data_IF_411471793997
#
_entry.id   IF_411471793997
#
_cell.length_a   1.000
_cell.length_b   1.000
_cell.length_c   1.000
_cell.angle_alpha   90.00
_cell.angle_beta   90.00
_cell.angle_gamma   90.00
#
_symmetry.space_group_name_H-M   'P 1'
#
loop_
_entity.id
_entity.type
_entity.pdbx_description
1 polymer ?
#
# COMPACT_ATOMS: atom_id res chain seq x y z
N UNK A 1 2.81 9.78 -5.50
CA UNK A 1 1.48 9.27 -5.90
C UNK A 1 1.54 8.07 -6.37
N UNK A 2 0.76 7.65 -6.04
CA UNK A 2 0.55 5.80 -6.02
C UNK A 2 -0.90 5.67 -6.65
N UNK A 3 -0.96 5.28 -7.91
CA UNK A 3 -2.12 5.18 -8.84
C UNK A 3 -3.52 3.55 -8.45
N UNK A 4 -3.81 4.14 -7.92
CA UNK A 4 -4.68 2.75 -7.62
C UNK A 4 -5.97 2.39 -9.09
N UNK A 5 -5.08 2.05 -10.52
CA UNK A 5 -6.12 2.02 -11.49
C UNK A 5 -6.41 0.04 -11.18
N UNK A 6 -7.40 -0.10 -11.28
CA UNK A 6 -7.89 -1.54 -11.13
C UNK A 6 -8.11 -1.47 -12.91
N UNK A 7 -6.95 -1.17 -14.02
CA UNK A 7 -7.92 -1.69 -15.16
C UNK A 7 -8.54 -2.91 -15.48
N UNK A 8 -9.84 -2.77 -16.26
CA UNK A 8 -10.56 -3.99 -17.24
C UNK A 8 -11.01 -4.93 -16.04
N UNK A 9 -11.98 -5.20 -15.84
CA UNK A 9 -13.05 -6.27 -16.05
C UNK A 9 -14.19 -6.79 -14.85
N UNK A 10 -13.80 -5.57 -13.51
CA UNK A 10 -14.09 -6.05 -12.21
C UNK A 10 -15.90 -5.06 -12.04
N UNK A 11 -16.69 -5.91 -11.78
CA UNK A 11 -18.00 -5.81 -11.88
C UNK A 11 -18.21 -5.33 -10.47
N UNK A 12 -17.20 -5.23 -9.50
CA UNK A 12 -17.15 -5.48 -8.09
C UNK A 12 -16.81 -4.07 -7.38
N UNK A 13 -16.89 -3.44 -6.37
CA UNK A 13 -16.31 -2.69 -5.70
C UNK A 13 -15.19 -3.45 -5.18
N UNK A 14 -13.82 -2.70 -4.82
CA UNK A 14 -12.59 -3.12 -4.23
C UNK A 14 -12.28 -2.52 -3.18
N UNK A 15 -11.97 -2.50 -1.98
CA UNK A 15 -11.34 -1.99 -0.90
C UNK A 15 -9.70 -2.46 -0.76
N UNK A 16 -8.94 -1.19 -0.82
CA UNK A 16 -7.85 -1.93 -0.91
C UNK A 16 -7.07 -1.17 0.49
N UNK A 17 -6.39 -2.01 1.44
CA UNK A 17 -5.66 -1.34 2.78
C UNK A 17 -4.34 -1.51 2.63
N UNK A 18 -3.58 -0.10 2.75
CA UNK A 18 -1.97 -0.31 3.09
C UNK A 18 -1.62 -0.15 4.45
N UNK A 19 -0.57 -1.29 4.99
CA UNK A 19 -0.27 -1.97 6.20
C UNK A 19 0.85 -0.38 6.45
N UNK A 20 1.11 0.23 7.79
CA UNK A 20 2.27 0.83 8.13
C UNK A 20 2.11 2.52 7.56
N UNK A 21 1.03 2.66 6.59
CA UNK A 21 0.80 4.36 6.21
C UNK A 21 -0.95 4.97 6.13
N UNK A 22 -0.90 6.20 6.75
CA UNK A 22 -2.31 6.39 5.89
C UNK A 22 -1.86 7.20 4.62
N UNK A 23 -2.85 7.83 3.49
CA UNK A 23 -2.68 8.58 2.70
C UNK A 23 -3.77 9.26 2.12
N UNK A 24 -3.59 10.04 1.12
CA UNK A 24 -4.45 11.19 0.59
C UNK A 24 -4.69 10.70 -0.25
N UNK A 25 -6.54 10.97 -0.16
CA UNK A 25 -7.57 10.32 -1.28
C UNK A 25 -6.92 11.80 -1.93
N UNK A 26 -6.54 11.56 -3.51
CA UNK A 26 -5.94 12.81 -4.39
C UNK A 26 -7.53 12.95 -5.49
N UNK A 27 -7.80 11.83 -5.80
CA UNK A 27 -9.14 12.43 -7.09
C UNK A 27 -9.58 10.41 -6.87
N UNK A 28 -11.12 10.79 -7.54
CA UNK A 28 -11.59 9.32 -8.12
C UNK A 28 -12.54 9.48 -9.03
N UNK A 29 -12.55 8.63 -10.34
CA UNK A 29 -13.65 9.23 -10.71
C UNK A 29 -13.68 7.83 -12.06
N UNK A 30 -15.16 7.67 -12.48
CA UNK A 30 -15.34 6.78 -13.67
C UNK A 30 -14.46 6.84 -14.76
N UNK A 31 -14.61 5.35 -15.84
CA UNK A 31 -13.82 5.27 -16.59
C UNK A 31 -12.27 5.05 -16.66
N UNK A 32 -11.10 5.54 -17.98
CA UNK A 32 -9.56 5.19 -17.31
C UNK A 32 -8.96 6.18 -16.85
N UNK A 33 -8.21 6.12 -16.28
CA UNK A 33 -7.34 7.42 -15.70
C UNK A 33 -6.15 7.85 -16.88
N UNK A 34 -6.57 9.33 -17.23
CA UNK A 34 -5.67 9.80 -18.22
C UNK A 34 -4.70 11.02 -17.34
N UNK A 35 -3.32 11.19 -17.42
CA UNK A 35 -2.58 11.96 -17.11
C UNK A 35 -3.19 13.47 -17.18
N UNK A 36 -4.34 14.08 -17.90
CA UNK A 36 -5.32 14.94 -17.53
C UNK A 36 -5.84 14.88 -17.03
N UNK A 37 -6.38 13.67 -16.16
CA UNK A 37 -7.23 13.71 -15.03
C UNK A 37 -6.65 14.38 -13.54
N UNK A 38 -4.60 14.82 -13.46
CA UNK A 38 -4.69 15.30 -12.80
C UNK A 38 -4.97 16.45 -12.36
N UNK A 39 -5.35 17.05 -13.43
CA UNK A 39 -5.91 18.45 -13.10
C UNK A 39 -7.31 18.36 -12.15
N UNK A 40 -8.24 17.43 -11.70
CA UNK A 40 -9.54 17.04 -10.94
C UNK A 40 -8.97 16.32 -9.97
N UNK A 41 -7.43 16.84 -9.31
CA UNK A 41 -6.97 16.34 -7.77
C UNK A 41 -7.18 17.21 -7.17
N UNK A 42 -7.92 17.42 -5.93
CA UNK A 42 -8.07 17.78 -4.71
C UNK A 42 -6.02 17.70 -4.18
N UNK A 43 -5.89 19.26 -3.84
CA UNK A 43 -4.56 19.54 -3.63
C UNK A 43 -4.59 20.24 -2.47
N UNK A 44 -6.07 20.28 -2.04
CA UNK A 44 -6.36 21.81 -0.51
C UNK A 44 -6.70 20.99 0.71
N UNK A 45 -7.24 20.33 1.06
CA UNK A 45 -7.73 19.38 1.66
C UNK A 45 -8.52 18.05 1.42
N UNK A 46 -7.23 17.18 0.84
CA UNK A 46 -7.23 15.37 1.18
C UNK A 46 -7.89 15.18 2.21
N UNK A 47 -8.67 13.79 2.49
CA UNK A 47 -8.72 13.15 3.46
C UNK A 47 -7.45 12.47 3.59
N UNK A 48 -7.29 12.10 4.91
CA UNK A 48 -5.98 10.86 5.18
C UNK A 48 -6.93 10.03 5.53
N UNK A 49 -6.56 8.52 4.86
CA UNK A 49 -6.79 7.28 4.77
C UNK A 49 -6.44 5.76 4.98
N UNK A 50 -6.49 4.55 5.42
CA UNK A 50 -5.28 3.52 5.36
C UNK A 50 -6.24 2.81 4.39
N UNK A 51 -7.25 2.61 4.03
CA UNK A 51 -8.44 1.78 2.97
C UNK A 51 -8.89 3.08 2.19
N UNK A 52 -9.17 2.92 1.31
CA UNK A 52 -9.70 3.44 -0.04
C UNK A 52 -10.76 2.35 -0.93
N UNK A 53 -12.02 2.72 -1.25
CA UNK A 53 -12.83 2.08 -2.05
C UNK A 53 -12.61 2.34 -3.70
N UNK A 54 -12.27 1.35 -4.44
CA UNK A 54 -12.56 1.95 -5.80
C UNK A 54 -13.86 1.32 -6.96
N UNK A 55 -13.97 2.10 -7.26
CA UNK A 55 -15.53 1.57 -7.75
C UNK A 55 -15.60 0.98 -9.40
N UNK A 56 -16.12 -0.17 -9.75
CA UNK A 56 -16.61 -0.25 -10.73
C UNK A 56 -16.31 -0.11 -11.95
N UNK A 57 -14.98 0.00 -12.99
CA UNK A 57 -14.85 0.84 -14.19
C UNK A 57 -14.00 2.14 -13.70
N UNK A 58 -13.65 2.07 -12.78
CA UNK A 58 -13.51 3.77 -11.79
C UNK A 58 -12.19 4.16 -11.76
N UNK A 59 -11.12 4.65 -11.54
CA UNK A 59 -9.87 4.50 -10.75
C UNK A 59 -10.06 5.51 -9.64
N UNK A 60 -8.69 5.42 -8.83
CA UNK A 60 -9.04 6.13 -7.46
C UNK A 60 -7.41 7.01 -7.36
N UNK A 61 -6.79 7.81 -7.58
CA UNK A 61 -5.54 8.27 -7.42
C UNK A 61 -5.23 8.60 -5.12
N UNK A 62 -4.35 8.16 -5.29
CA UNK A 62 -4.01 8.40 -3.76
C UNK A 62 -2.60 8.83 -3.85
N UNK A 63 -1.84 9.70 -2.69
CA UNK A 63 -0.95 10.14 -2.39
C UNK A 63 -0.71 9.87 -0.90
N UNK A 64 0.62 9.69 -0.97
CA UNK A 64 1.40 9.22 0.33
C UNK A 64 3.54 9.30 0.20
N UNK A 65 3.27 9.53 1.29
CA UNK A 65 5.18 9.60 1.82
C UNK A 65 5.42 8.50 2.01
N UNK A 66 6.70 7.91 1.48
CA UNK A 66 7.41 6.72 1.88
C UNK A 66 8.40 6.80 2.45
N UNK A 67 8.18 7.07 4.31
CA UNK A 67 8.95 7.93 5.25
C UNK A 67 9.26 6.56 6.05
N UNK A 68 8.58 5.62 5.81
CA UNK A 68 8.28 3.84 7.02
C UNK A 68 8.73 3.05 6.48
N UNK A 69 9.74 2.82 6.90
CA UNK A 69 10.82 1.76 6.15
C UNK A 69 10.80 0.47 7.01
N UNK A 70 10.61 -0.26 6.33
CA UNK A 70 9.73 -1.25 6.43
C UNK A 70 9.38 -2.33 4.97
N UNK A 71 8.75 -3.31 5.52
CA UNK A 71 7.72 -3.97 4.84
C UNK A 71 6.40 -4.29 4.81
N UNK A 72 5.67 -3.97 3.85
CA UNK A 72 4.66 -3.03 4.13
C UNK A 72 3.48 -4.25 3.05
N UNK A 73 2.15 -4.29 3.73
CA UNK A 73 1.43 -5.68 3.08
C UNK A 73 0.45 -4.37 2.21
N UNK A 74 -0.09 -4.48 1.05
CA UNK A 74 -1.43 -3.80 0.56
C UNK A 74 -2.08 -4.88 -0.17
N UNK A 75 -3.09 -4.99 0.43
CA UNK A 75 -4.08 -6.06 0.29
C UNK A 75 -5.77 -5.65 -0.14
N UNK A 76 -6.67 -6.49 -0.89
CA UNK A 76 -7.67 -6.29 -0.77
C UNK A 76 -8.03 -6.69 0.97
N UNK A 77 -9.33 -5.84 1.49
CA UNK A 77 -9.73 -6.15 2.23
C UNK A 77 -10.88 -7.35 2.47
N UNK A 78 -11.39 -7.17 0.96
CA UNK A 78 -12.18 -8.72 0.54
C UNK A 78 -10.82 -10.14 0.98
N UNK A 79 -11.42 -10.56 2.04
CA UNK A 79 -10.29 -11.71 2.58
C UNK A 79 -10.28 -13.24 1.04
N UNK A 80 -11.60 -13.10 0.35
CA UNK A 80 -11.82 -14.26 -0.30
C UNK A 80 -10.39 -13.62 -1.92
N UNK A 81 -10.66 -12.41 -1.94
CA UNK A 81 -9.62 -11.73 -2.60
C UNK A 81 -8.03 -12.02 -2.38
N UNK A 82 -7.99 -11.47 -1.55
CA UNK A 82 -6.72 -11.99 -0.58
C UNK A 82 -6.33 -13.13 -0.79
N UNK A 83 -6.82 -13.84 0.09
CA UNK A 83 -6.53 -15.40 -0.01
C UNK A 83 -5.80 -15.58 -1.74
N UNK A 84 -6.93 -15.79 -2.68
CA UNK A 84 -6.42 -15.73 -3.97
C UNK A 84 -4.91 -14.81 -4.69
N UNK A 85 -4.94 -14.41 -3.91
CA UNK A 85 -3.03 -13.51 -4.44
C UNK A 85 -3.95 -12.08 -4.54
N UNK A 86 -4.36 -11.61 -4.15
CA UNK A 86 -5.13 -10.50 -4.64
C UNK A 86 -4.28 -8.86 -3.15
N UNK A 87 -3.17 -9.54 -3.63
CA UNK A 87 -2.29 -8.69 -2.40
C UNK A 87 -0.61 -8.33 -2.94
N UNK A 88 0.40 -7.70 -2.74
CA UNK A 88 1.48 -7.53 -2.74
C UNK A 88 2.32 -7.03 -1.25
N UNK A 89 3.32 -7.24 -1.55
CA UNK A 89 4.66 -6.03 -0.23
C UNK A 89 5.18 -5.37 -0.94
N UNK A 90 5.01 -4.05 -0.18
CA UNK A 90 5.89 -2.85 -0.61
C UNK A 90 7.34 -3.14 0.41
N UNK A 91 8.59 -2.72 -0.13
CA UNK A 91 9.50 -2.95 0.62
C UNK A 91 10.01 -1.40 0.45
N UNK A 92 9.78 -0.49 1.71
CA UNK A 92 10.31 0.82 1.78
C UNK A 92 11.91 0.72 2.21
N UNK A 93 13.06 0.87 2.03
CA UNK A 93 14.26 0.88 2.18
C UNK A 93 15.38 2.49 2.72
N UNK A 94 16.28 1.99 3.87
CA UNK A 94 17.05 3.02 4.03
C UNK A 94 18.37 2.31 4.16
N UNK A 95 19.89 3.09 3.52
CA UNK A 95 20.88 2.75 3.42
C UNK A 95 21.47 3.00 5.03
N UNK A 96 21.01 3.81 5.77
CA UNK A 96 21.48 4.38 6.65
C UNK A 96 21.47 3.57 8.10
N UNK A 97 20.62 2.05 8.37
CA UNK A 97 20.63 1.23 8.71
C UNK A 97 20.46 1.42 10.45
N UNK A 98 19.73 2.62 10.37
CA UNK A 98 19.10 3.26 11.73
C UNK A 98 18.25 2.67 12.19
N UNK A 99 18.17 2.23 13.99
CA UNK A 99 16.90 2.01 14.69
C UNK A 99 16.05 3.15 14.63
N UNK A 100 16.19 4.86 14.48
CA UNK A 100 15.51 5.25 14.16
C UNK A 100 14.67 4.99 12.54
N UNK A 101 14.94 4.46 11.96
CA UNK A 101 14.27 4.12 10.34
C UNK A 101 13.37 2.72 10.48
N UNK A 102 14.30 1.69 11.13
CA UNK A 102 13.42 0.04 10.92
C UNK A 102 14.00 -0.10 12.43
N UNK A 103 13.36 -1.11 12.68
CA UNK A 103 13.38 -1.81 14.46
C UNK A 103 14.14 -3.08 13.90
N UNK A 104 15.27 -3.49 14.99
CA UNK A 104 15.78 -4.48 14.32
C UNK A 104 14.39 -6.01 15.14
N UNK A 105 14.23 -7.11 13.71
CA UNK A 105 14.00 -8.35 14.00
C UNK A 105 13.55 -8.51 15.62
N UNK A 106 12.63 -9.14 16.17
CA UNK A 106 12.47 -9.15 17.82
C UNK A 106 13.32 -10.66 17.49
N UNK A 107 14.14 -11.06 18.71
CA UNK A 107 14.86 -12.81 18.74
C UNK A 107 13.43 -13.64 18.70
N UNK A 108 12.73 -13.54 19.42
CA UNK A 108 11.50 -14.11 19.45
C UNK A 108 10.45 -14.28 18.17
N UNK A 109 11.02 -13.86 16.72
CA UNK A 109 10.65 -13.85 15.43
C UNK A 109 10.76 -15.24 14.98
N UNK A 110 9.54 -16.19 14.71
CA UNK A 110 9.79 -17.38 14.20
C UNK A 110 10.57 -17.23 12.26
N UNK A 111 11.35 -17.98 12.68
CA UNK A 111 12.58 -17.81 11.13
C UNK A 111 11.32 -19.10 10.69
N UNK A 112 11.39 -19.22 9.15
CA UNK A 112 11.05 -20.01 8.31
C UNK A 112 11.60 -19.89 7.18
N UNK A 113 11.43 -21.07 6.17
CA UNK A 113 11.90 -21.22 4.71
C UNK A 113 13.51 -20.42 4.87
N UNK A 114 14.03 -19.97 3.50
CA UNK A 114 15.34 -19.00 3.43
C UNK A 114 15.86 -18.60 4.77
N UNK A 115 14.88 -18.02 5.92
CA UNK A 115 15.16 -17.34 6.98
C UNK A 115 15.53 -18.38 8.05
N UNK A 116 15.37 -19.85 8.21
CA UNK A 116 15.91 -20.77 9.23
C UNK A 116 17.37 -21.03 9.44
N UNK A 117 17.87 -20.88 10.60
CA UNK A 117 19.18 -20.64 11.15
C UNK A 117 19.68 -19.55 11.10
N UNK A 118 19.06 -18.26 10.73
CA UNK A 118 19.65 -16.88 10.52
C UNK A 118 19.65 -16.28 11.62
N UNK A 119 20.32 -15.35 12.75
CA UNK A 119 20.21 -14.60 13.32
C UNK A 119 19.99 -12.85 13.23
N UNK A 120 19.05 -12.42 13.56
CA UNK A 120 19.05 -10.47 13.54
C UNK A 120 19.56 -10.17 14.25
N UNK A 121 20.39 -8.92 14.07
CA UNK A 121 21.16 -7.68 14.13
C UNK A 121 21.08 -7.59 16.15
N UNK A 122 22.01 -7.97 16.51
CA UNK A 122 21.66 -7.76 18.12
C UNK A 122 21.08 -6.08 18.38
N UNK A 123 20.13 -5.65 19.52
CA UNK A 123 19.60 -4.97 20.18
C UNK A 123 20.74 -4.20 20.52
#
# INVERSE_FOLDING_TARGET
MFLIDLRYLGKSLKSWHIDGYSFFVMGMDGGQWTPASRASYNLRDTVARCTVQVYPKAWTAIYMALDNVGMWNVRSENWARQYLGQQFYLRVFSPANSWRDELPIPKNALLCGRASGRHTRPL
#
